data_IF_922170942928
#
_entry.id   IF_922170942928
#
_cell.length_a   1.000
_cell.length_b   1.000
_cell.length_c   1.000
_cell.angle_alpha   90.00
_cell.angle_beta   90.00
_cell.angle_gamma   90.00
#
_symmetry.space_group_name_H-M   'P 1'
#
loop_
_entity.id
_entity.type
_entity.pdbx_description
1 polymer ?
#
# COMPACT_ATOMS: atom_id res chain seq x y z
N UNK A 1 36.33 -22.40 -31.77
CA UNK A 1 35.57 -21.46 -32.39
C UNK A 1 35.14 -20.63 -30.96
N UNK A 2 34.81 -19.74 -31.23
CA UNK A 2 34.22 -18.68 -30.37
C UNK A 2 33.17 -18.46 -30.03
N UNK A 3 32.53 -18.49 -29.16
CA UNK A 3 31.11 -18.25 -28.78
C UNK A 3 30.53 -17.29 -27.62
N UNK A 4 30.68 -16.12 -27.55
CA UNK A 4 30.88 -15.25 -26.05
C UNK A 4 29.21 -15.37 -25.77
N UNK A 5 29.09 -15.45 -24.53
CA UNK A 5 26.86 -15.58 -24.04
C UNK A 5 27.77 -15.03 -22.85
N UNK A 6 27.69 -13.39 -23.20
CA UNK A 6 27.82 -12.45 -21.83
C UNK A 6 26.07 -12.21 -21.45
N UNK A 7 25.67 -13.20 -20.48
CA UNK A 7 24.82 -13.06 -19.95
C UNK A 7 24.67 -11.97 -18.86
N UNK A 8 24.36 -10.20 -19.67
CA UNK A 8 23.71 -9.34 -19.14
C UNK A 8 22.57 -9.59 -18.98
N UNK A 9 20.74 -9.45 -18.77
CA UNK A 9 20.52 -8.34 -18.08
C UNK A 9 19.30 -8.98 -16.94
N UNK A 10 18.79 -8.22 -16.24
CA UNK A 10 18.90 -7.16 -15.63
C UNK A 10 18.75 -7.15 -14.24
N UNK A 11 19.07 -5.63 -13.41
CA UNK A 11 19.07 -5.32 -11.97
C UNK A 11 17.71 -4.57 -12.08
N UNK A 12 16.97 -5.47 -12.03
CA UNK A 12 15.26 -5.06 -11.82
C UNK A 12 15.11 -3.97 -10.64
N UNK A 13 15.59 -3.06 -10.20
CA UNK A 13 15.27 -2.23 -9.26
C UNK A 13 13.58 -2.28 -8.73
N UNK A 14 13.17 -3.09 -8.66
CA UNK A 14 11.74 -3.53 -8.15
C UNK A 14 11.61 -3.32 -6.38
N UNK A 15 12.04 -2.23 -5.74
CA UNK A 15 11.62 -1.77 -4.54
C UNK A 15 11.76 0.02 -4.33
N UNK A 16 11.36 0.81 -5.21
CA UNK A 16 10.81 1.89 -4.40
C UNK A 16 9.75 1.66 -3.69
N UNK A 17 10.02 1.67 -2.63
CA UNK A 17 9.25 1.10 -1.18
C UNK A 17 8.64 2.48 -1.27
N UNK A 18 7.06 2.42 -0.97
CA UNK A 18 6.38 3.70 -0.95
C UNK A 18 7.18 3.81 0.00
N UNK A 19 7.74 5.35 0.33
CA UNK A 19 8.16 5.47 1.83
C UNK A 19 7.24 5.84 2.40
N UNK A 20 7.27 5.54 3.50
CA UNK A 20 6.18 5.59 4.76
C UNK A 20 6.08 6.72 5.08
N UNK A 21 5.38 7.80 4.93
CA UNK A 21 5.11 9.38 5.37
C UNK A 21 5.42 9.17 6.91
N UNK A 22 6.79 9.83 6.96
CA UNK A 22 7.18 10.27 8.52
C UNK A 22 5.73 11.07 9.09
N UNK A 23 5.12 10.48 10.57
CA UNK A 23 4.24 11.38 11.25
C UNK A 23 4.04 12.46 11.03
N UNK A 24 5.12 13.39 11.26
CA UNK A 24 5.02 15.09 10.47
C UNK A 24 4.43 15.26 9.00
N UNK A 25 4.97 14.50 8.18
CA UNK A 25 4.82 14.66 7.39
C UNK A 25 3.24 14.18 6.45
N UNK A 26 2.22 13.40 7.19
CA UNK A 26 0.66 12.72 7.34
C UNK A 26 0.35 13.68 7.83
N UNK A 27 0.64 14.23 8.85
CA UNK A 27 0.13 15.57 9.76
C UNK A 27 0.29 17.26 8.89
N UNK A 28 0.95 17.26 7.95
CA UNK A 28 1.18 18.34 7.76
C UNK A 28 0.39 18.14 5.84
N UNK A 29 0.50 17.01 5.25
CA UNK A 29 -0.65 16.19 4.39
C UNK A 29 -2.22 16.64 4.36
N UNK A 30 -2.48 15.86 5.90
CA UNK A 30 -3.80 16.36 6.60
C UNK A 30 -3.88 17.44 6.48
N UNK A 31 -2.98 18.10 7.38
CA UNK A 31 -3.50 19.51 7.52
C UNK A 31 -3.62 20.60 6.05
N UNK A 32 -2.75 20.57 4.78
CA UNK A 32 -2.61 20.29 3.97
C UNK A 32 -4.01 20.93 3.29
N UNK A 33 -4.90 19.33 2.92
CA UNK A 33 -5.65 19.29 2.41
C UNK A 33 -6.96 19.54 3.11
N UNK A 34 -7.21 19.52 4.47
CA UNK A 34 -8.52 20.00 5.50
C UNK A 34 -8.30 21.24 5.95
N UNK A 35 -7.18 22.32 5.50
CA UNK A 35 -7.40 23.35 5.82
C UNK A 35 -8.72 24.15 5.43
N UNK A 36 -9.07 24.09 3.74
CA UNK A 36 -10.31 24.69 3.33
C UNK A 36 -11.31 24.10 3.56
N UNK A 37 -11.67 23.27 4.11
CA UNK A 37 -12.76 22.29 4.53
C UNK A 37 -13.66 23.03 5.54
N UNK A 38 -15.11 23.47 5.44
CA UNK A 38 -15.96 23.78 5.46
C UNK A 38 -15.89 23.65 7.60
N UNK A 39 -15.75 22.48 8.26
CA UNK A 39 -15.11 21.74 9.15
C UNK A 39 -14.06 21.22 8.95
N UNK A 40 -12.64 21.55 9.41
CA UNK A 40 -11.30 21.39 9.12
C UNK A 40 -10.93 20.09 10.38
N UNK A 41 -12.17 20.00 11.64
CA UNK A 41 -12.13 18.93 12.53
C UNK A 41 -12.69 17.52 12.18
N UNK A 42 -13.65 18.16 11.40
CA UNK A 42 -14.32 16.66 10.85
C UNK A 42 -13.73 16.06 9.24
N UNK A 43 -12.92 17.33 8.79
CA UNK A 43 -12.03 16.60 7.58
C UNK A 43 -10.80 15.71 8.17
N UNK A 44 -9.81 16.14 9.03
CA UNK A 44 -8.93 15.74 9.82
C UNK A 44 -9.36 14.13 10.32
N UNK A 45 -10.75 14.09 10.65
CA UNK A 45 -11.22 12.93 11.67
C UNK A 45 -11.57 11.86 10.45
N UNK A 46 -11.98 12.51 9.22
CA UNK A 46 -12.02 11.81 8.21
C UNK A 46 -11.02 11.00 7.29
N UNK A 47 -10.01 11.78 7.16
CA UNK A 47 -8.60 11.92 6.29
C UNK A 47 -8.18 10.40 7.10
N UNK A 48 -7.92 10.77 8.55
CA UNK A 48 -7.10 9.61 9.29
C UNK A 48 -8.26 8.15 9.39
N UNK A 49 -9.27 8.23 9.23
CA UNK A 49 -10.34 7.25 9.30
C UNK A 49 -10.10 5.89 8.08
N UNK A 50 -9.84 7.00 6.68
CA UNK A 50 -9.39 6.29 5.76
C UNK A 50 -8.70 6.11 5.73
N UNK A 51 -7.30 6.35 5.67
CA UNK A 51 -5.88 6.12 5.64
C UNK A 51 -5.33 4.97 6.62
N UNK A 52 -6.07 5.01 7.68
CA UNK A 52 -6.02 3.56 8.90
C UNK A 52 -6.72 2.22 8.19
N UNK A 53 -7.87 2.55 7.80
CA UNK A 53 -8.71 1.57 6.57
C UNK A 53 -7.85 0.85 5.77
N UNK A 54 -7.09 1.48 4.98
CA UNK A 54 -6.52 1.16 4.12
C UNK A 54 -5.16 0.43 4.64
N UNK A 55 -4.54 1.26 5.59
CA UNK A 55 -3.37 0.21 6.06
C UNK A 55 -3.66 -0.96 6.59
N UNK A 56 -4.91 -1.12 7.07
CA UNK A 56 -5.39 -2.29 7.86
C UNK A 56 -5.51 -3.59 6.93
N UNK A 57 -6.05 -2.65 5.71
CA UNK A 57 -6.56 -3.66 4.22
C UNK A 57 -5.57 -4.15 3.76
N UNK A 58 -4.50 -3.43 3.35
CA UNK A 58 -2.83 -3.46 2.83
C UNK A 58 -2.46 -4.56 3.94
N UNK A 59 -2.25 -4.50 5.31
CA UNK A 59 -1.62 -5.56 6.01
C UNK A 59 -2.35 -6.56 5.89
N UNK A 60 -3.96 -6.63 5.88
CA UNK A 60 -4.27 -7.83 5.78
C UNK A 60 -3.87 -8.76 4.49
N UNK A 61 -4.01 -8.25 3.70
CA UNK A 61 -3.44 -8.96 1.76
C UNK A 61 -2.09 -9.35 2.43
N UNK A 62 -1.16 -8.96 2.92
CA UNK A 62 0.09 -9.40 3.08
C UNK A 62 -0.22 -10.93 4.14
N UNK A 63 -1.08 -10.46 5.23
CA UNK A 63 -1.44 -11.91 6.00
C UNK A 63 -1.94 -12.96 5.03
N UNK A 64 -2.86 -12.44 4.45
CA UNK A 64 -3.41 -13.40 3.60
C UNK A 64 -2.59 -14.19 2.79
N UNK A 65 -1.12 -13.18 2.05
CA UNK A 65 -0.28 -14.04 1.10
C UNK A 65 0.49 -15.03 1.78
N UNK A 66 0.95 -14.53 3.22
CA UNK A 66 1.99 -15.53 3.96
C UNK A 66 1.66 -16.08 4.53
N UNK A 67 0.35 -16.19 5.09
CA UNK A 67 -0.67 -17.59 5.58
C UNK A 67 -1.02 -19.00 4.59
N UNK A 68 -1.36 -18.34 3.22
CA UNK A 68 -1.45 -19.13 2.18
C UNK A 68 0.15 -19.45 2.06
N UNK A 69 1.36 -19.50 1.95
CA UNK A 69 2.97 -19.89 1.97
C UNK A 69 2.75 -20.95 3.04
N UNK A 70 2.37 -20.44 3.83
CA UNK A 70 2.25 -21.32 5.40
C UNK A 70 1.20 -22.76 5.63
N UNK A 71 0.44 -22.30 4.69
CA UNK A 71 -0.32 -23.48 5.01
C UNK A 71 -1.67 -23.39 6.02
N UNK A 72 -1.85 -21.93 6.42
CA UNK A 72 -2.57 -21.68 7.67
C UNK A 72 -4.23 -21.03 6.86
N UNK A 73 -4.92 -21.66 7.21
CA UNK A 73 -6.61 -20.94 7.24
C UNK A 73 -6.60 -19.49 6.69
N UNK A 74 -7.17 -18.67 6.46
CA UNK A 74 -7.78 -17.47 5.97
C UNK A 74 -9.10 -17.53 5.79
N UNK A 75 -9.83 -16.12 5.88
CA UNK A 75 -11.18 -15.70 5.86
C UNK A 75 -11.17 -15.31 4.78
N UNK A 76 -11.93 -15.92 3.49
CA UNK A 76 -11.69 -15.53 1.86
C UNK A 76 -12.14 -14.71 1.96
N UNK A 77 -13.32 -13.91 2.21
CA UNK A 77 -14.24 -12.74 2.51
C UNK A 77 -13.25 -11.77 2.02
N UNK A 78 -12.72 -11.79 3.57
CA UNK A 78 -11.45 -10.43 3.98
C UNK A 78 -10.20 -10.63 3.09
N UNK A 79 -9.39 -11.57 2.83
CA UNK A 79 -8.63 -12.15 1.85
C UNK A 79 -8.81 -11.20 0.67
N UNK A 80 -10.33 -11.55 0.14
CA UNK A 80 -10.59 -10.71 -1.34
C UNK A 80 -11.00 -9.47 -1.07
N UNK A 81 -11.61 -9.16 -0.39
CA UNK A 81 -11.84 -7.60 0.01
C UNK A 81 -10.23 -6.87 0.07
N UNK A 82 -9.28 -7.11 0.98
CA UNK A 82 -8.46 -6.97 0.99
C UNK A 82 -7.12 -6.40 -0.47
N UNK A 83 -7.56 -7.79 -0.86
CA UNK A 83 -7.24 -7.52 -2.94
C UNK A 83 -7.51 -6.96 -3.16
N UNK A 84 -8.97 -6.62 -3.42
CA UNK A 84 -9.61 -5.53 -4.46
C UNK A 84 -9.04 -4.34 -4.06
N UNK A 85 -8.94 -3.89 -2.56
CA UNK A 85 -7.94 -2.57 -2.67
C UNK A 85 -7.07 -2.04 -2.86
N UNK A 86 -5.50 -3.66 -2.39
CA UNK A 86 -4.64 -3.23 -3.44
C UNK A 86 -4.23 -3.05 -4.32
N UNK A 87 -5.22 -3.97 -5.06
CA UNK A 87 -5.47 -4.17 -6.46
C UNK A 87 -5.89 -2.88 -6.92
N UNK A 88 -6.64 -1.82 -6.79
CA UNK A 88 -6.80 -0.50 -6.60
C UNK A 88 -5.94 0.51 -6.49
N UNK A 89 -4.96 0.33 -5.26
CA UNK A 89 -4.13 1.14 -5.03
C UNK A 89 -2.74 0.97 -5.97
N UNK A 90 -2.48 -0.03 -6.78
CA UNK A 90 -1.34 -0.66 -7.84
C UNK A 90 -1.72 -0.09 -8.68
N UNK A 91 -2.87 -0.24 -9.31
CA UNK A 91 -3.76 0.82 -10.76
C UNK A 91 -3.55 1.83 -10.31
N UNK A 92 -3.46 2.84 -9.30
CA UNK A 92 -3.52 3.91 -9.03
C UNK A 92 -2.29 4.82 -8.74
N UNK A 93 -0.82 4.05 -8.20
CA UNK A 93 -0.40 4.67 -7.59
C UNK A 93 1.34 4.79 -8.53
N UNK A 94 1.11 4.35 -10.08
CA UNK A 94 1.96 4.45 -11.04
C UNK A 94 1.58 5.30 -11.70
#
# INVERSE_FOLDING_TARGET
MKKLLLGFIFITSAASATQILEPQELQKLTNTICSQHSDPSLCVKAFYKVISYAKENDDYFYYCQKSKDSGMSTDKELCNQSKILRDFIDQNAN
#
